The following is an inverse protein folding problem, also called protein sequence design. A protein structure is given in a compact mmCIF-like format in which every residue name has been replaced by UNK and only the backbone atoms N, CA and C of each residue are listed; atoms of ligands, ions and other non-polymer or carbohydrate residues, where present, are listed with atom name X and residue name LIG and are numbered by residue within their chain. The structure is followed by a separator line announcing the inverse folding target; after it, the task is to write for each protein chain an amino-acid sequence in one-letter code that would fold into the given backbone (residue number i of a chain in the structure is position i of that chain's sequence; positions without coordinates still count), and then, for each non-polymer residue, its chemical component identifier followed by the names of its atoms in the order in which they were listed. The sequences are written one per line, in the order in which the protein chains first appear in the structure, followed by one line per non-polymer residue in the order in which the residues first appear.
data_IF_061460686172
#
_entry.id   IF_061460686172
#
_cell.length_a   1.000
_cell.length_b   1.000
_cell.length_c   1.000
_cell.angle_alpha   90.00
_cell.angle_beta   90.00
_cell.angle_gamma   90.00
#
_symmetry.space_group_name_H-M   'P 1'
#
loop_
_entity.id
_entity.type
_entity.pdbx_description
1 polymer ?
#
# COMPACT_ATOMS: atom_id res chain seq x y z
N UNK A 1 -60.85 -6.50 -1.08
CA UNK A 1 -60.88 -4.87 -1.00
C UNK A 1 -60.18 -4.15 -2.42
N UNK A 2 -60.65 -4.15 -3.23
CA UNK A 2 -60.36 -3.93 -4.55
C UNK A 2 -59.97 -2.44 -4.65
N UNK A 3 -58.54 -2.34 -4.63
CA UNK A 3 -58.42 -0.52 -4.46
C UNK A 3 -57.61 -0.61 -5.65
N UNK A 4 -58.63 -0.10 -7.16
CA UNK A 4 -58.15 0.35 -8.45
C UNK A 4 -57.61 1.75 -8.03
N UNK A 5 -56.29 2.10 -7.81
CA UNK A 5 -55.42 3.20 -8.57
C UNK A 5 -55.54 2.94 -9.87
N UNK A 6 -56.74 3.96 -10.10
CA UNK A 6 -56.53 4.71 -12.01
C UNK A 6 -56.41 6.25 -11.41
N UNK A 7 -54.92 6.30 -11.28
CA UNK A 7 -54.87 7.40 -11.58
C UNK A 7 -53.01 7.61 -12.59
N UNK A 8 -53.49 8.70 -13.60
CA UNK A 8 -52.92 9.08 -14.26
C UNK A 8 -51.21 8.52 -13.81
N UNK A 9 -50.41 8.24 -14.33
CA UNK A 9 -49.17 7.41 -13.64
C UNK A 9 -48.34 8.76 -13.92
N UNK A 10 -47.78 9.51 -13.42
CA UNK A 10 -46.60 10.57 -13.06
C UNK A 10 -45.62 10.17 -13.59
N UNK A 11 -44.96 11.41 -14.18
CA UNK A 11 -43.76 10.98 -14.79
C UNK A 11 -42.54 10.42 -13.91
N UNK A 12 -42.62 11.01 -12.73
CA UNK A 12 -41.66 10.28 -11.31
C UNK A 12 -42.10 9.00 -11.19
N UNK A 13 -43.58 8.62 -10.88
CA UNK A 13 -43.74 7.50 -10.91
C UNK A 13 -43.40 6.38 -11.92
N UNK A 14 -43.62 6.76 -13.35
CA UNK A 14 -42.79 5.90 -14.38
C UNK A 14 -41.45 6.21 -14.14
N UNK A 15 -40.73 6.62 -13.69
CA UNK A 15 -39.53 6.25 -13.20
C UNK A 15 -38.92 5.68 -12.27
N UNK A 16 -39.82 5.97 -11.21
CA UNK A 16 -39.74 4.70 -10.11
C UNK A 16 -40.26 3.73 -10.27
N UNK A 17 -41.38 3.15 -10.89
CA UNK A 17 -41.36 1.90 -11.10
C UNK A 17 -40.26 1.29 -12.10
N UNK A 18 -39.70 2.01 -13.09
CA UNK A 18 -38.95 1.52 -14.02
C UNK A 18 -37.59 1.00 -13.12
N UNK A 19 -36.91 2.55 -12.37
CA UNK A 19 -35.97 1.89 -11.44
C UNK A 19 -36.29 0.36 -10.68
N UNK A 20 -37.24 0.45 -10.01
CA UNK A 20 -37.82 -0.86 -9.36
C UNK A 20 -37.59 -2.38 -10.48
N UNK A 21 -37.87 -2.15 -11.63
CA UNK A 21 -37.90 -3.35 -12.09
C UNK A 21 -36.74 -3.71 -12.74
N UNK A 22 -35.37 -2.84 -13.06
CA UNK A 22 -34.13 -2.54 -13.20
C UNK A 22 -33.13 -3.33 -11.94
N UNK A 23 -33.54 -2.94 -11.02
CA UNK A 23 -33.03 -3.77 -9.49
C UNK A 23 -33.76 -4.93 -9.50
N UNK A 24 -34.96 -5.26 -9.11
CA UNK A 24 -36.06 -6.83 -8.85
C UNK A 24 -36.75 -6.93 -10.63
N UNK A 25 -35.73 -7.89 -10.87
CA UNK A 25 -36.33 -8.64 -11.93
C UNK A 25 -37.62 -9.61 -11.83
N UNK A 26 -37.94 -9.94 -10.48
CA UNK A 26 -39.30 -10.03 -10.21
C UNK A 26 -40.57 -9.86 -10.15
N UNK A 27 -40.71 -8.61 -10.47
CA UNK A 27 -41.41 -7.45 -10.56
C UNK A 27 -42.23 -7.64 -12.16
N UNK A 28 -41.54 -8.45 -13.02
CA UNK A 28 -42.40 -9.23 -14.16
C UNK A 28 -43.34 -9.76 -14.35
N UNK A 29 -44.03 -10.71 -12.68
CA UNK A 29 -45.24 -11.32 -12.57
C UNK A 29 -46.51 -11.00 -13.00
N UNK A 30 -46.64 -9.74 -12.53
CA UNK A 30 -47.59 -8.74 -12.51
C UNK A 30 -48.18 -7.89 -13.52
N UNK A 31 -47.33 -7.92 -14.64
CA UNK A 31 -47.40 -7.08 -15.69
C UNK A 31 -48.61 -7.60 -17.05
N UNK A 32 -49.38 -6.42 -17.52
CA UNK A 32 -50.21 -7.14 -18.35
C UNK A 32 -49.89 -7.82 -19.89
N UNK A 33 -50.63 -8.50 -20.15
CA UNK A 33 -50.48 -9.52 -21.28
C UNK A 33 -50.62 -8.73 -22.85
N UNK A 34 -49.70 -7.82 -22.72
CA UNK A 34 -49.84 -6.79 -23.92
C UNK A 34 -48.75 -7.31 -24.90
N UNK A 35 -48.15 -7.48 -25.76
CA UNK A 35 -46.78 -7.70 -26.39
C UNK A 35 -46.27 -6.54 -26.75
N UNK A 36 -46.44 -5.50 -27.94
CA UNK A 36 -45.73 -3.79 -27.09
C UNK A 36 -44.49 -3.84 -25.74
N UNK A 37 -45.78 -3.81 -24.62
CA UNK A 37 -45.79 -3.69 -23.55
C UNK A 37 -44.11 -4.61 -22.75
N UNK A 38 -44.69 -5.93 -23.18
CA UNK A 38 -43.62 -7.14 -22.50
C UNK A 38 -42.59 -6.55 -23.29
N UNK A 39 -42.67 -6.29 -24.56
CA UNK A 39 -41.13 -6.16 -25.49
C UNK A 39 -40.17 -5.45 -24.96
N UNK A 40 -41.17 -3.81 -24.68
CA UNK A 40 -40.42 -2.80 -24.19
C UNK A 40 -39.73 -2.81 -22.41
N UNK A 41 -40.93 -3.59 -21.68
CA UNK A 41 -40.10 -4.64 -20.40
C UNK A 41 -39.60 -5.04 -20.28
N UNK A 42 -39.39 -5.85 -21.02
CA UNK A 42 -37.84 -7.04 -21.30
C UNK A 42 -36.61 -6.17 -22.03
N UNK A 43 -37.14 -5.40 -22.62
CA UNK A 43 -35.73 -4.40 -23.19
C UNK A 43 -34.78 -3.69 -22.01
N UNK A 44 -35.51 -2.77 -21.27
CA UNK A 44 -35.73 -2.28 -20.08
C UNK A 44 -35.02 -3.27 -18.89
N UNK A 45 -35.59 -4.05 -18.40
CA UNK A 45 -35.25 -4.84 -17.54
C UNK A 45 -33.86 -5.58 -18.01
N UNK A 46 -33.09 -5.83 -19.39
CA UNK A 46 -32.01 -6.37 -19.54
C UNK A 46 -31.15 -5.07 -19.66
N UNK A 47 -31.76 -4.40 -20.15
CA UNK A 47 -30.84 -2.64 -19.93
C UNK A 47 -30.47 -2.89 -18.79
N UNK A 48 -31.10 -2.48 -17.46
CA UNK A 48 -31.12 -2.50 -16.07
C UNK A 48 -29.99 -3.49 -15.34
N UNK A 49 -30.11 -4.67 -15.85
CA UNK A 49 -29.03 -5.97 -15.20
C UNK A 49 -27.74 -5.72 -15.81
N UNK A 50 -27.70 -5.58 -17.44
CA UNK A 50 -26.58 -4.42 -17.96
C UNK A 50 -26.04 -3.89 -17.09
N UNK A 51 -26.54 -2.61 -17.23
CA UNK A 51 -25.99 -1.22 -16.17
C UNK A 51 -25.89 -1.73 -15.02
N UNK A 52 -26.19 -2.71 -14.25
CA UNK A 52 -26.33 -3.04 -12.61
C UNK A 52 -24.38 -3.77 -13.13
N UNK A 53 -24.90 -4.55 -13.84
CA UNK A 53 -23.34 -5.73 -13.80
C UNK A 53 -22.22 -4.57 -13.92
N UNK A 54 -22.39 -3.47 -14.99
CA UNK A 54 -20.86 -2.45 -15.37
C UNK A 54 -20.93 -1.68 -14.00
N UNK A 55 -21.92 -1.56 -12.96
CA UNK A 55 -21.67 -1.22 -12.19
C UNK A 55 -20.53 -1.58 -10.99
N UNK A 56 -20.71 -3.11 -10.76
CA UNK A 56 -20.58 -3.84 -10.15
C UNK A 56 -18.98 -4.13 -10.64
N UNK A 57 -18.77 -4.34 -11.68
CA UNK A 57 -17.67 -4.75 -12.47
C UNK A 57 -16.94 -2.71 -12.05
N UNK A 58 -17.21 -1.72 -12.28
CA UNK A 58 -16.21 -0.71 -12.06
C UNK A 58 -16.17 -0.53 -10.43
N UNK A 59 -16.93 -1.15 -9.57
CA UNK A 59 -16.57 -0.88 -7.90
C UNK A 59 -15.72 -1.80 -7.76
N UNK A 60 -16.18 -3.15 -7.86
CA UNK A 60 -15.25 -4.32 -7.97
C UNK A 60 -13.59 -4.08 -8.54
N UNK A 61 -13.35 -3.40 -9.72
CA UNK A 61 -12.00 -2.75 -9.83
C UNK A 61 -11.59 -1.99 -9.33
N UNK A 62 -12.18 -0.44 -8.78
CA UNK A 62 -11.47 0.25 -8.04
C UNK A 62 -11.02 -0.81 -6.63
N UNK A 63 -12.01 -1.27 -6.24
CA UNK A 63 -11.19 -1.97 -4.81
C UNK A 63 -10.29 -2.85 -4.90
N UNK A 64 -10.47 -3.79 -6.17
CA UNK A 64 -9.00 -4.72 -6.41
C UNK A 64 -8.06 -3.62 -6.53
N UNK A 65 -7.78 -2.97 -7.27
CA UNK A 65 -6.91 -1.73 -7.40
C UNK A 65 -6.22 -1.02 -6.38
N UNK A 66 -7.36 -0.83 -4.87
CA UNK A 66 -6.73 -0.44 -3.73
C UNK A 66 -5.98 -1.44 -3.27
N UNK A 67 -6.60 -2.58 -3.12
CA UNK A 67 -6.06 -3.72 -2.44
C UNK A 67 -4.31 -4.11 -2.90
N UNK A 68 -4.44 -3.89 -4.45
CA UNK A 68 -3.32 -4.15 -5.49
C UNK A 68 -2.55 -3.90 -4.81
N UNK A 69 -2.93 -2.77 -4.71
CA UNK A 69 -1.67 -1.22 -4.44
C UNK A 69 -1.13 -0.98 -3.07
N UNK A 70 -2.34 -1.31 -1.99
CA UNK A 70 -1.95 -1.64 -0.63
C UNK A 70 -0.63 -3.09 -0.54
N UNK A 71 -1.08 -3.96 -1.41
CA UNK A 71 -0.05 -5.10 -1.46
C UNK A 71 1.20 -5.21 -1.94
N UNK A 72 1.33 -3.62 -3.02
CA UNK A 72 2.72 -3.52 -3.78
C UNK A 72 3.30 -2.47 -2.27
N UNK A 73 3.18 -2.39 -1.24
CA UNK A 73 3.70 -2.07 0.02
C UNK A 73 3.76 -0.33 -0.32
N UNK A 74 3.36 0.16 -1.02
CA UNK A 74 3.53 1.44 -0.93
C UNK A 74 2.89 2.90 0.02
N UNK A 75 2.17 1.91 0.73
CA UNK A 75 1.32 2.96 2.03
C UNK A 75 2.38 3.38 2.94
N UNK A 76 2.51 4.25 2.99
CA UNK A 76 2.39 5.80 4.53
C UNK A 76 3.33 4.47 5.69
N UNK A 77 4.12 4.51 6.33
CA UNK A 77 4.56 3.91 7.51
C UNK A 77 4.50 5.41 8.59
N UNK A 78 3.23 4.90 9.42
CA UNK A 78 2.67 5.98 10.55
C UNK A 78 3.52 5.65 11.91
N UNK A 79 4.55 5.07 11.92
CA UNK A 79 5.27 4.85 12.93
C UNK A 79 6.43 5.54 13.07
N UNK A 80 6.78 6.14 14.41
CA UNK A 80 7.71 7.35 14.87
C UNK A 80 8.83 6.69 15.79
N UNK A 81 9.64 7.10 15.93
CA UNK A 81 11.03 6.70 16.69
C UNK A 81 11.21 5.23 16.58
N UNK A 82 11.36 4.83 15.25
CA UNK A 82 11.53 3.52 14.48
C UNK A 82 13.04 3.46 13.94
N UNK A 83 13.33 1.99 13.92
CA UNK A 83 14.42 1.98 12.79
C UNK A 83 13.76 1.58 11.66
N UNK A 84 14.60 2.24 10.79
CA UNK A 84 14.67 2.16 9.14
C UNK A 84 15.79 1.42 8.52
N UNK A 85 15.15 0.00 7.80
CA UNK A 85 16.53 -0.64 7.20
C UNK A 85 16.29 -0.71 5.56
N UNK A 86 17.53 0.13 5.13
CA UNK A 86 17.20 0.38 3.34
C UNK A 86 17.77 -0.95 2.65
N UNK A 87 17.70 -1.38 1.78
CA UNK A 87 17.85 -2.52 0.88
C UNK A 87 17.64 -3.60 1.55
N UNK A 88 18.04 -4.71 0.66
CA UNK A 88 17.66 -6.19 1.40
C UNK A 88 19.47 -6.96 0.92
N UNK A 89 19.71 -8.25 1.98
CA UNK A 89 20.37 -9.07 1.63
C UNK A 89 20.32 -10.03 2.80
N UNK A 90 20.78 -11.10 2.53
CA UNK A 90 20.98 -11.58 3.98
C UNK A 90 21.22 -11.10 5.68
N UNK A 91 21.59 -10.37 5.34
CA UNK A 91 21.82 -9.80 6.81
C UNK A 91 21.03 -9.23 7.28
N UNK A 92 20.20 -8.37 6.44
CA UNK A 92 18.81 -8.59 6.93
C UNK A 92 18.05 -9.32 8.25
N UNK A 93 18.61 -10.34 8.26
CA UNK A 93 17.78 -11.54 9.45
C UNK A 93 18.28 -11.58 10.57
N UNK A 94 19.64 -11.32 10.68
CA UNK A 94 20.44 -11.43 11.60
C UNK A 94 20.50 -9.88 12.42
N UNK A 95 20.45 -8.67 11.31
CA UNK A 95 20.20 -7.52 12.05
C UNK A 95 18.80 -7.47 13.11
N UNK A 96 17.68 -7.91 12.07
CA UNK A 96 16.61 -8.03 12.42
C UNK A 96 16.32 -8.56 14.00
N UNK A 97 16.60 -9.91 14.13
CA UNK A 97 16.80 -10.32 15.37
C UNK A 97 17.67 -9.48 16.54
N UNK A 98 18.91 -9.09 16.59
CA UNK A 98 19.08 -8.13 17.04
C UNK A 98 18.39 -6.92 17.91
N UNK A 99 18.01 -6.24 16.30
CA UNK A 99 16.66 -5.04 16.74
C UNK A 99 15.82 -5.84 17.49
N UNK A 100 15.26 -7.13 17.66
CA UNK A 100 14.26 -7.69 18.26
C UNK A 100 14.23 -7.38 19.92
N UNK A 101 15.50 -8.19 20.08
CA UNK A 101 15.93 -8.70 21.75
C UNK A 101 16.79 -6.71 22.12
N UNK A 102 17.56 -6.14 21.17
CA UNK A 102 17.54 -4.48 21.93
C UNK A 102 16.03 -4.03 22.19
N UNK A 103 14.93 -4.22 21.65
CA UNK A 103 13.13 -3.59 21.70
C UNK A 103 12.79 -4.57 22.61
N UNK A 104 13.27 -5.41 23.30
CA UNK A 104 12.32 -6.36 24.16
C UNK A 104 11.55 -5.78 25.42
N UNK A 105 12.20 -4.51 26.16
CA UNK A 105 11.82 -3.65 26.99
C UNK A 105 11.01 -2.51 26.34
N UNK A 106 10.74 -2.63 25.16
CA UNK A 106 9.97 -1.25 24.82
C UNK A 106 8.32 -2.07 24.15
N UNK A 107 7.67 -1.17 24.81
CA UNK A 107 6.19 -1.90 24.81
C UNK A 107 5.85 -1.65 22.93
N UNK A 108 6.22 -0.31 22.41
CA UNK A 108 5.84 -0.57 20.78
C UNK A 108 7.37 0.03 20.26
N UNK A 109 7.75 -1.24 19.79
CA UNK A 109 8.70 -0.83 19.06
C UNK A 109 8.34 -1.61 17.29
N UNK A 110 9.12 -0.83 16.09
CA UNK A 110 8.56 -0.67 14.76
C UNK A 110 9.92 -0.74 14.32
N UNK A 111 10.15 -1.74 13.28
CA UNK A 111 11.26 -1.74 12.28
C UNK A 111 10.78 -1.53 10.47
N UNK A 112 10.84 -0.32 9.71
CA UNK A 112 10.46 -0.47 8.51
C UNK A 112 11.68 -0.85 7.93
N UNK A 113 11.07 -1.55 6.66
CA UNK A 113 12.24 -2.13 5.73
C UNK A 113 11.99 -1.44 4.30
N UNK A 114 12.79 -1.09 3.52
CA UNK A 114 12.80 -0.49 2.08
C UNK A 114 13.68 -1.32 1.79
N UNK A 115 13.05 -2.10 0.17
CA UNK A 115 13.80 -2.61 -1.10
C UNK A 115 13.13 -3.09 -1.73
N UNK A 116 14.01 -2.91 -3.30
CA UNK A 116 13.53 -3.01 -4.87
C UNK A 116 13.50 -4.76 -4.35
N UNK A 117 12.38 -5.04 -3.71
CA UNK A 117 11.80 -6.58 -3.58
C UNK A 117 9.86 -6.81 -3.28
N UNK A 118 9.51 -7.55 -3.76
CA UNK A 118 7.83 -7.80 -3.11
C UNK A 118 7.82 -7.32 -1.67
N UNK A 119 7.03 -6.76 -1.32
CA UNK A 119 6.62 -6.88 0.04
C UNK A 119 6.71 -8.30 0.98
N UNK A 120 5.33 -8.43 -0.17
CA UNK A 120 4.85 -10.11 0.88
C UNK A 120 6.00 -11.13 0.80
N UNK A 121 6.69 -11.23 -0.34
CA UNK A 121 7.90 -12.21 -0.33
C UNK A 121 9.08 -11.52 1.07
N UNK A 122 9.42 -10.28 1.32
CA UNK A 122 10.04 -10.12 2.82
C UNK A 122 9.29 -10.13 3.71
N UNK A 123 7.79 -10.21 3.96
CA UNK A 123 7.17 -10.27 4.92
C UNK A 123 7.23 -11.58 5.09
N UNK A 124 7.19 -13.03 4.40
CA UNK A 124 6.74 -14.01 4.35
C UNK A 124 8.73 -14.78 4.86
N UNK A 125 9.76 -14.14 3.82
CA UNK A 125 11.09 -14.67 4.35
C UNK A 125 11.22 -13.81 5.54
N UNK A 126 11.01 -12.73 6.34
CA UNK A 126 11.19 -12.45 8.30
C UNK A 126 10.71 -13.54 8.64
N UNK A 127 9.22 -13.49 8.49
CA UNK A 127 8.14 -14.73 9.40
C UNK A 127 8.80 -15.92 9.73
N UNK A 128 9.79 -16.38 8.36
CA UNK A 128 9.94 -18.19 8.48
C UNK A 128 11.40 -17.95 8.50
N UNK A 129 12.44 -17.14 8.96
CA UNK A 129 13.57 -16.75 9.21
C UNK A 129 14.01 -16.10 11.05
N UNK A 130 12.65 -15.03 11.52
CA UNK A 130 13.14 -14.68 12.68
C UNK A 130 11.63 -15.48 13.22
N UNK A 131 12.30 -16.06 14.00
CA UNK A 131 11.05 -17.28 15.11
C UNK A 131 10.44 -16.23 15.81
N UNK A 132 10.83 -15.40 16.49
CA UNK A 132 9.86 -14.78 17.52
C UNK A 132 10.26 -12.64 17.32
N UNK A 133 9.35 -12.25 16.54
CA UNK A 133 9.66 -10.38 17.03
C UNK A 133 9.02 -10.24 18.34
N UNK A 134 8.55 -10.93 19.30
CA UNK A 134 8.30 -10.32 20.87
C UNK A 134 7.36 -9.43 20.71
N UNK A 135 7.71 -7.82 20.96
CA UNK A 135 7.02 -6.70 20.94
C UNK A 135 7.38 -6.05 19.76
N UNK A 136 8.11 -6.29 19.10
CA UNK A 136 8.96 -5.35 17.89
C UNK A 136 7.53 -5.62 16.17
N UNK A 137 7.35 -4.77 15.98
CA UNK A 137 6.81 -4.88 14.90
C UNK A 137 7.29 -4.51 13.70
N UNK A 138 7.26 -5.32 12.56
CA UNK A 138 8.51 -5.09 11.20
C UNK A 138 7.29 -5.11 10.03
N UNK A 139 7.44 -4.15 9.49
CA UNK A 139 6.91 -3.52 8.34
C UNK A 139 7.59 -3.38 7.00
N UNK A 140 7.36 -4.38 5.91
CA UNK A 140 7.80 -4.03 4.57
C UNK A 140 7.58 -3.39 4.34
N UNK A 141 7.76 -2.36 2.88
CA UNK A 141 8.11 -1.38 1.86
C UNK A 141 8.49 -1.88 0.61
N UNK A 142 7.90 -2.16 -0.75
CA UNK A 142 8.38 -2.14 -1.84
C UNK A 142 9.27 -0.57 -2.75
N UNK A 143 10.51 -0.66 -3.11
CA UNK A 143 10.76 1.05 -3.47
C UNK A 143 11.78 0.80 -3.33
N UNK A 144 12.37 1.90 -3.91
CA UNK A 144 14.30 2.00 -3.98
C UNK A 144 14.69 2.85 -3.44
N UNK A 145 15.92 3.01 -1.87
CA UNK A 145 16.60 3.33 -1.16
C UNK A 145 17.23 4.73 -1.63
N UNK A 146 16.92 4.98 -3.12
CA UNK A 146 17.74 5.72 -3.24
C UNK A 146 16.45 6.49 -3.93
N UNK A 147 15.16 6.72 -4.49
CA UNK A 147 14.56 7.32 -4.74
C UNK A 147 13.85 8.44 -3.05
N UNK A 148 13.67 9.40 -3.49
CA UNK A 148 13.24 10.44 -2.27
C UNK A 148 11.57 10.05 -2.28
N UNK A 149 10.78 10.20 -3.06
CA UNK A 149 9.35 9.45 -2.82
C UNK A 149 9.31 7.72 -1.86
N UNK A 150 9.93 6.96 -2.46
CA UNK A 150 9.82 6.18 -1.40
C UNK A 150 10.47 5.95 -0.63
N UNK A 151 11.73 7.01 -0.11
CA UNK A 151 12.10 6.91 1.19
C UNK A 151 11.08 7.88 2.28
N UNK A 152 10.34 8.54 1.58
CA UNK A 152 9.24 9.46 2.34
C UNK A 152 7.98 8.56 2.80
N UNK A 153 7.62 7.42 1.82
CA UNK A 153 6.93 6.73 2.39
C UNK A 153 7.37 5.94 3.87
N UNK A 154 8.44 5.70 3.91
CA UNK A 154 9.03 5.42 5.58
C UNK A 154 8.94 6.44 6.72
N UNK A 155 8.78 7.47 6.68
CA UNK A 155 8.44 8.47 7.39
C UNK A 155 9.96 8.43 8.01
N UNK A 156 10.97 9.03 7.10
CA UNK A 156 11.91 9.34 7.45
C UNK A 156 12.83 10.00 8.64
N UNK A 157 11.96 11.14 8.42
CA UNK A 157 12.30 12.31 9.26
C UNK A 157 12.06 11.96 10.87
N UNK A 158 10.90 10.91 11.28
CA UNK A 158 10.42 10.67 12.38
C UNK A 158 11.43 9.26 12.61
N UNK A 159 12.11 8.94 12.53
CA UNK A 159 13.01 7.75 12.54
C UNK A 159 14.40 7.81 13.53
N UNK A 160 14.30 7.06 14.34
CA UNK A 160 15.34 6.82 15.23
C UNK A 160 16.37 6.78 14.86
N UNK A 161 17.19 5.92 13.96
CA UNK A 161 17.96 5.53 13.11
C UNK A 161 17.92 4.72 11.54
N UNK A 162 18.98 4.54 11.23
CA UNK A 162 18.67 4.32 10.26
C UNK A 162 19.81 3.32 9.29
N UNK A 163 19.75 2.20 9.34
CA UNK A 163 20.34 1.10 8.58
C UNK A 163 20.16 0.80 7.12
N UNK A 164 21.69 0.72 6.47
CA UNK A 164 21.63 0.87 5.32
C UNK A 164 22.47 -0.40 4.94
N UNK A 165 22.14 -1.32 4.26
CA UNK A 165 22.71 -2.81 4.03
C UNK A 165 23.01 -2.69 2.29
N UNK A 166 24.23 -3.17 2.21
CA UNK A 166 24.69 -3.39 0.84
C UNK A 166 24.08 -4.24 0.04
N UNK A 167 23.44 -3.85 -0.78
CA UNK A 167 22.87 -5.10 -2.24
C UNK A 167 23.78 -6.15 -2.39
N UNK A 168 23.24 -7.00 -3.13
CA UNK A 168 24.00 -8.29 -3.43
C UNK A 168 24.50 -8.03 -5.25
N UNK A 169 24.89 -6.84 -5.54
CA UNK A 169 25.24 -6.42 -7.06
C UNK A 169 26.84 -6.28 -7.10
N UNK A 170 26.59 -5.86 -8.41
CA UNK A 170 28.26 -5.52 -8.96
C UNK A 170 28.69 -4.80 -8.16
N UNK A 171 27.94 -3.41 -8.09
CA UNK A 171 29.07 -2.44 -7.43
C UNK A 171 27.75 -2.04 -5.99
N UNK A 172 27.91 -2.56 -4.71
CA UNK A 172 26.84 -2.63 -3.69
C UNK A 172 27.11 -1.27 -3.36
N UNK A 173 28.59 -0.60 -3.09
CA UNK A 173 28.86 0.79 -2.17
C UNK A 173 28.76 1.98 -2.68
N UNK A 174 28.42 1.97 -4.44
CA UNK A 174 28.22 2.79 -4.93
C UNK A 174 26.35 3.14 -4.75
N UNK A 175 25.83 2.22 -4.91
CA UNK A 175 23.85 2.45 -4.23
C UNK A 175 24.13 2.88 -2.75
N UNK A 176 25.15 2.18 -2.00
CA UNK A 176 24.82 2.81 -0.47
C UNK A 176 24.97 4.24 0.10
N UNK A 177 26.09 4.76 -0.88
CA UNK A 177 26.85 6.00 -0.86
C UNK A 177 25.22 7.07 -1.71
N UNK A 178 24.98 6.21 -2.83
CA UNK A 178 23.59 7.55 -3.21
C UNK A 178 22.42 7.12 -2.37
N UNK A 179 22.30 6.48 -1.73
CA UNK A 179 21.45 5.82 -0.52
C UNK A 179 21.75 7.00 0.25
N UNK A 180 22.81 7.14 1.16
CA UNK A 180 23.38 8.16 1.87
C UNK A 180 22.73 9.41 1.35
N UNK A 181 23.45 9.66 0.00
CA UNK A 181 23.06 11.26 -0.55
C UNK A 181 21.80 11.45 -0.68
N UNK A 182 21.14 10.31 -0.95
CA UNK A 182 19.49 11.08 -0.56
C UNK A 182 18.72 11.27 0.31
N UNK A 183 19.21 10.59 1.47
CA UNK A 183 18.83 11.12 2.78
C UNK A 183 19.56 12.09 3.44
N UNK A 184 20.85 12.62 3.00
CA UNK A 184 21.13 13.83 3.49
C UNK A 184 20.99 14.93 3.06
N UNK A 185 20.60 15.27 2.00
CA UNK A 185 20.24 15.61 0.55
C UNK A 185 19.02 16.16 0.45
N UNK A 186 17.99 15.27 1.39
CA UNK A 186 16.44 15.50 1.01
C UNK A 186 16.00 16.72 1.75
N UNK A 187 15.31 17.18 0.44
CA UNK A 187 14.55 19.03 0.59
C UNK A 187 13.49 19.18 1.52
N UNK A 188 13.16 17.98 2.07
CA UNK A 188 12.04 17.92 2.83
C UNK A 188 12.65 17.44 4.50
N UNK A 189 13.76 17.65 4.54
CA UNK A 189 14.03 17.36 5.59
C UNK A 189 13.74 18.61 6.92
N UNK A 190 13.63 17.56 7.99
CA UNK A 190 12.76 18.77 9.37
C UNK A 190 14.04 20.01 10.03
N UNK A 191 14.27 20.85 9.26
CA UNK A 191 15.19 21.96 9.58
C UNK A 191 16.72 21.13 9.42
N UNK A 192 17.45 22.40 8.75
CA UNK A 192 18.79 22.33 8.89
C UNK A 192 20.07 21.52 9.79
N UNK A 193 19.19 21.40 11.36
CA UNK A 193 20.22 20.94 12.12
C UNK A 193 19.60 19.44 12.90
N UNK A 194 18.65 18.95 12.07
CA UNK A 194 18.54 17.23 12.55
C UNK A 194 19.37 16.64 11.87
N UNK A 195 20.17 15.93 12.44
CA UNK A 195 21.21 14.78 12.23
C UNK A 195 20.26 13.43 12.18
N UNK A 196 20.34 12.77 11.07
CA UNK A 196 20.33 11.49 11.18
C UNK A 196 21.24 10.38 11.39
N UNK A 197 20.92 9.66 12.56
CA UNK A 197 21.53 8.50 12.84
C UNK A 197 21.56 7.67 12.01
N UNK A 198 23.03 7.33 11.04
CA UNK A 198 22.80 6.25 10.15
C UNK A 198 23.85 5.45 9.92
N UNK A 199 23.80 4.29 10.09
CA UNK A 199 24.79 3.31 9.96
C UNK A 199 24.71 2.31 9.03
N UNK A 200 26.02 2.17 7.79
CA UNK A 200 25.89 2.03 6.27
C UNK A 200 26.95 0.98 6.56
N UNK A 201 26.81 -0.03 5.84
CA UNK A 201 27.34 -1.31 5.44
C UNK A 201 28.14 -0.52 4.01
N UNK A 202 29.77 -1.03 4.20
CA UNK A 202 30.68 -0.61 3.35
C UNK A 202 31.40 -1.72 3.15
N UNK A 203 31.25 -2.65 1.90
CA UNK A 203 32.11 -3.58 1.59
C UNK A 203 33.67 -3.53 1.08
N UNK A 204 34.66 -2.29 0.32
CA UNK A 204 35.25 -1.86 -0.05
C UNK A 204 35.88 -0.95 0.76
N UNK A 205 37.07 -1.05 1.59
CA UNK A 205 37.84 -0.16 2.62
C UNK A 205 37.95 1.26 2.01
N UNK A 206 38.10 1.27 0.66
CA UNK A 206 38.49 2.74 0.05
C UNK A 206 37.19 3.43 -0.47
N UNK A 207 35.95 3.09 -0.44
CA UNK A 207 35.08 4.01 -0.04
C UNK A 207 34.34 4.53 1.12
N UNK A 208 34.87 4.07 2.11
CA UNK A 208 34.66 4.14 3.89
C UNK A 208 34.50 6.19 3.59
N UNK A 209 35.90 6.64 3.47
CA UNK A 209 35.95 8.00 3.12
C UNK A 209 34.73 8.56 2.47
N UNK A 210 34.67 8.26 1.09
CA UNK A 210 33.50 8.91 0.75
C UNK A 210 32.09 8.85 1.13
N UNK A 211 32.06 7.50 1.43
CA UNK A 211 31.09 7.32 2.72
C UNK A 211 30.80 8.16 3.71
N UNK A 212 31.56 8.30 4.57
CA UNK A 212 32.03 9.19 5.64
C UNK A 212 31.19 10.92 5.25
N UNK A 213 32.01 11.40 3.90
CA UNK A 213 32.02 12.51 3.13
C UNK A 213 30.52 13.27 2.64
N UNK A 214 30.07 11.94 1.86
CA UNK A 214 28.22 11.59 1.62
C UNK A 214 27.49 12.06 2.96
N UNK A 215 27.90 11.35 4.37
CA UNK A 215 27.05 11.61 5.57
C UNK A 215 27.42 12.99 6.15
N UNK A 216 28.30 13.59 5.79
CA UNK A 216 28.50 14.51 6.73
C UNK A 216 27.43 15.67 6.25
N UNK A 217 26.73 16.34 6.99
CA UNK A 217 26.04 17.34 6.68
C UNK A 217 26.26 18.46 7.09
#
# INVERSE_FOLDING_TARGET
ANGKVSGDIDFFDAIYITLLRMLDPGVVSDDPIIWPFLTFMLVATLGGLFLFSVLIAIVNSGVINKLTDLRKGKSFVLETNHTIILGWSFQVFPIVQELVIANENLKHASIAILAEKDKIYMEDEINSKVKDLKTTKVVCRTGSPIDLIDLEILNIHEAKSIIIIAPETKDPDSIVIKTILAITNNPNRKGKNTKYHIVAEIRDPRNVAIAEIAGKD
#
